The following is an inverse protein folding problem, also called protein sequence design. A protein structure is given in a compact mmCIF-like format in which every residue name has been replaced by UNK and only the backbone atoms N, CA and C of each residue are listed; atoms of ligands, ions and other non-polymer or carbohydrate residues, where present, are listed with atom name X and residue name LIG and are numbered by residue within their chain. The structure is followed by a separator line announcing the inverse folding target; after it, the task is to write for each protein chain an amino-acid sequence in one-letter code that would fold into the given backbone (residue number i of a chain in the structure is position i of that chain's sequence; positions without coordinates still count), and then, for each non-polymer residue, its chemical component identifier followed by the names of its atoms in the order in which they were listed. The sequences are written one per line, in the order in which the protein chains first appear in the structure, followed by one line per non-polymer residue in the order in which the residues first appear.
data_IF_923184572595
#
_entry.id   IF_923184572595
#
_cell.length_a   1.000
_cell.length_b   1.000
_cell.length_c   1.000
_cell.angle_alpha   90.00
_cell.angle_beta   90.00
_cell.angle_gamma   90.00
#
_symmetry.space_group_name_H-M   'P 1'
#
loop_
_entity.id
_entity.type
_entity.pdbx_description
1 polymer ?
#
# COMPACT_ATOMS: atom_id res chain seq x y z
N UNK A 1 14.88 16.51 30.63
CA UNK A 1 15.11 16.87 29.44
C UNK A 1 14.83 15.43 28.60
N UNK A 2 13.33 15.45 28.05
CA UNK A 2 12.86 14.13 27.34
C UNK A 2 13.86 13.71 26.52
N UNK A 3 14.96 13.12 26.23
CA UNK A 3 14.96 11.88 25.27
C UNK A 3 14.67 10.62 25.22
N UNK A 4 13.18 10.97 24.19
CA UNK A 4 13.10 9.31 24.01
C UNK A 4 13.20 9.60 22.36
N UNK A 5 14.61 9.00 22.54
CA UNK A 5 15.42 7.96 21.23
C UNK A 5 14.11 6.56 20.98
N UNK A 6 13.29 6.97 20.15
CA UNK A 6 12.77 5.62 19.12
C UNK A 6 12.80 6.11 18.03
N UNK A 7 13.72 5.47 17.24
CA UNK A 7 14.06 5.47 15.93
C UNK A 7 14.55 4.74 15.33
N UNK A 8 14.75 2.97 15.43
CA UNK A 8 15.14 1.88 14.87
C UNK A 8 15.66 1.72 13.39
N UNK A 9 17.19 0.93 14.45
CA UNK A 9 17.74 -0.15 13.39
C UNK A 9 17.84 0.26 12.22
N UNK A 10 19.23 0.12 11.84
CA UNK A 10 19.68 -0.32 10.71
C UNK A 10 18.63 -0.58 9.22
N UNK A 11 18.67 -0.30 7.98
CA UNK A 11 18.05 -0.09 6.62
C UNK A 11 18.14 0.77 5.11
N UNK A 12 19.46 1.33 5.50
CA UNK A 12 20.23 1.67 4.15
C UNK A 12 20.02 1.09 2.69
N UNK A 13 19.45 -0.09 2.92
CA UNK A 13 19.19 -1.24 1.81
C UNK A 13 18.26 -1.64 1.99
N UNK A 14 16.78 -1.59 1.12
CA UNK A 14 16.32 -2.66 0.62
C UNK A 14 14.48 -2.05 0.88
N UNK A 15 14.06 -0.60 0.95
CA UNK A 15 12.61 -0.38 0.66
C UNK A 15 13.17 0.55 -0.46
N UNK A 16 11.28 -0.57 -1.24
CA UNK A 16 11.50 -0.11 -2.42
C UNK A 16 10.01 0.86 -2.45
N UNK A 17 9.90 1.73 -3.52
CA UNK A 17 8.73 2.57 -3.53
C UNK A 17 7.44 2.32 -4.34
N UNK A 18 6.23 2.17 -4.20
CA UNK A 18 5.12 1.83 -4.72
C UNK A 18 3.96 3.20 -4.38
N UNK A 19 3.19 3.00 -5.67
CA UNK A 19 2.18 3.74 -5.98
C UNK A 19 1.15 2.52 -6.05
N UNK A 20 0.37 2.60 -5.29
CA UNK A 20 -1.45 2.30 -5.66
C UNK A 20 -2.76 3.35 -5.78
N UNK A 21 -3.22 2.45 -6.66
CA UNK A 21 -4.65 3.47 -7.08
C UNK A 21 -5.45 2.30 -6.96
N UNK A 22 -6.42 2.70 -5.83
CA UNK A 22 -7.95 2.62 -5.22
C UNK A 22 -9.06 3.50 -6.35
N UNK A 23 -9.66 2.37 -6.95
CA UNK A 23 -11.06 2.67 -7.03
C UNK A 23 -11.97 1.94 -6.69
N UNK A 24 -13.40 3.24 -6.08
CA UNK A 24 -14.23 2.55 -5.16
C UNK A 24 -15.39 3.49 -5.60
N UNK A 25 -16.19 2.92 -6.24
CA UNK A 25 -17.63 3.64 -6.19
C UNK A 25 -17.38 4.68 -7.59
N UNK A 26 -16.33 4.92 -7.92
CA UNK A 26 -16.22 6.12 -8.94
C UNK A 26 -14.80 7.04 -8.53
N UNK A 27 -14.83 6.91 -7.28
CA UNK A 27 -13.72 7.73 -6.56
C UNK A 27 -12.94 6.73 -6.27
N UNK A 28 -11.41 8.16 -6.39
CA UNK A 28 -10.23 7.32 -7.20
C UNK A 28 -9.01 8.03 -6.36
N UNK A 29 -8.43 6.82 -5.51
CA UNK A 29 -7.71 7.17 -4.37
C UNK A 29 -6.44 6.76 -5.09
N UNK A 30 -5.08 7.54 -5.08
CA UNK A 30 -4.15 7.45 -5.34
C UNK A 30 -2.66 7.57 -4.58
N UNK A 31 -2.24 7.66 -4.27
CA UNK A 31 -0.73 7.70 -3.34
C UNK A 31 0.36 6.65 -3.48
N UNK A 32 1.60 7.18 -2.82
CA UNK A 32 2.84 6.24 -2.78
C UNK A 32 3.35 6.11 -1.84
N UNK A 33 4.06 5.53 -1.21
CA UNK A 33 4.30 4.73 0.09
C UNK A 33 5.92 3.68 -0.11
N UNK A 34 6.55 3.64 0.75
CA UNK A 34 7.82 3.06 1.08
C UNK A 34 7.63 1.79 1.54
N UNK A 35 8.14 0.62 1.06
CA UNK A 35 7.77 -0.82 2.06
C UNK A 35 9.01 -1.87 1.77
N UNK A 36 9.07 -2.52 2.44
CA UNK A 36 10.48 -3.89 2.23
C UNK A 36 10.37 -5.15 1.01
N UNK A 37 9.01 -4.46 1.03
CA UNK A 37 8.87 -5.86 -0.30
C UNK A 37 7.45 -5.93 -1.51
N UNK A 38 7.02 -6.51 -1.67
CA UNK A 38 5.49 -6.81 -2.46
C UNK A 38 4.51 -7.35 -1.39
N UNK A 39 4.99 -7.98 -0.48
CA UNK A 39 3.64 -8.85 0.59
C UNK A 39 3.34 -7.23 1.42
N UNK A 40 4.17 -7.16 2.07
CA UNK A 40 4.24 -5.62 3.28
C UNK A 40 3.44 -4.35 2.29
N UNK A 41 4.10 -4.59 1.18
CA UNK A 41 3.05 -3.57 -0.02
C UNK A 41 1.12 -3.34 -0.19
N UNK A 42 0.94 -4.67 -0.30
CA UNK A 42 0.03 -5.56 -0.59
C UNK A 42 -0.97 -5.43 1.14
N UNK A 43 -0.04 -5.50 2.03
CA UNK A 43 -0.45 -5.58 3.54
C UNK A 43 -1.04 -4.17 3.76
N UNK A 44 -0.19 -3.08 3.64
CA UNK A 44 -0.72 -1.97 3.96
C UNK A 44 -1.31 -1.26 2.40
N UNK A 45 -1.90 -1.39 1.72
CA UNK A 45 -2.75 -0.98 1.03
C UNK A 45 -4.41 -1.64 1.64
N UNK A 46 -4.13 -2.50 1.79
CA UNK A 46 -5.41 -3.59 2.29
C UNK A 46 -5.35 -2.81 3.77
N UNK A 47 -4.88 -2.41 4.76
CA UNK A 47 -4.36 -1.59 6.29
C UNK A 47 -5.64 -0.43 5.41
N UNK A 48 -5.12 0.59 4.22
CA UNK A 48 -5.81 1.82 3.81
C UNK A 48 -7.36 1.54 3.25
N UNK A 49 -7.20 0.39 2.91
CA UNK A 49 -8.94 0.37 2.33
C UNK A 49 -9.59 0.06 3.07
N UNK A 50 -9.03 -0.63 4.20
CA UNK A 50 -9.69 -0.53 5.83
C UNK A 50 -9.98 0.84 6.31
N UNK A 51 -9.14 1.37 6.93
CA UNK A 51 -9.10 3.09 6.97
C UNK A 51 -9.96 3.66 6.03
N UNK A 52 -10.11 3.64 4.84
CA UNK A 52 -11.20 4.27 3.92
C UNK A 52 -12.78 4.22 3.93
N UNK A 53 -13.02 2.92 5.10
CA UNK A 53 -14.03 2.38 5.66
C UNK A 53 -14.73 1.27 4.49
N UNK A 54 -14.10 0.90 3.06
CA UNK A 54 -14.46 0.23 2.37
C UNK A 54 -15.47 -1.09 2.59
N UNK A 55 -16.27 -1.23 2.82
CA UNK A 55 -16.94 -2.68 3.69
C UNK A 55 -16.25 -3.63 2.82
N UNK A 56 -16.02 -4.94 3.18
CA UNK A 56 -16.10 -6.60 3.27
C UNK A 56 -16.71 -7.04 1.97
N UNK A 57 -16.61 -7.53 0.90
CA UNK A 57 -17.28 -7.89 -0.17
C UNK A 57 -17.77 -6.71 -0.95
N UNK A 58 -17.35 -5.41 -1.06
CA UNK A 58 -17.51 -4.64 -2.11
C UNK A 58 -16.60 -5.09 -3.00
N UNK A 59 -16.51 -4.81 -4.42
CA UNK A 59 -15.95 -4.49 -5.84
C UNK A 59 -15.10 -3.64 -5.53
N UNK A 60 -13.93 -3.25 -5.70
CA UNK A 60 -13.18 -2.43 -5.29
C UNK A 60 -11.75 -2.77 -6.21
N UNK A 61 -11.37 -1.68 -7.04
CA UNK A 61 -10.02 -1.96 -8.28
C UNK A 61 -8.88 -1.33 -7.16
N UNK A 62 -7.71 -2.56 -7.39
CA UNK A 62 -6.66 -1.75 -6.71
C UNK A 62 -5.62 -2.30 -7.84
N UNK A 63 -4.47 -1.44 -7.74
CA UNK A 63 -3.88 -1.84 -8.85
C UNK A 63 -2.42 -0.85 -7.88
N UNK A 64 -1.75 -1.89 -7.76
CA UNK A 64 -0.17 -1.86 -6.99
C UNK A 64 0.99 -1.59 -7.88
N UNK A 65 1.68 -1.20 -8.19
CA UNK A 65 3.37 -0.65 -9.07
C UNK A 65 4.19 -0.34 -8.11
N UNK A 66 5.43 -0.87 -8.28
CA UNK A 66 6.61 -0.90 -7.72
C UNK A 66 7.30 -0.26 -8.61
N UNK A 67 7.61 1.11 -7.99
CA UNK A 67 8.32 2.61 -9.15
C UNK A 67 9.68 2.32 -9.44
N UNK A 68 10.38 1.33 -8.45
CA UNK A 68 12.03 0.93 -9.10
C UNK A 68 11.94 0.55 -10.19
N UNK A 69 11.23 -0.59 -10.70
CA UNK A 69 10.93 -0.96 -12.01
C UNK A 69 10.02 -1.04 -12.31
N UNK A 70 8.93 -0.23 -12.35
CA UNK A 70 7.25 -0.03 -13.23
C UNK A 70 6.69 -1.28 -13.44
N UNK A 71 6.96 -2.29 -12.09
CA UNK A 71 6.68 -3.74 -12.45
C UNK A 71 4.89 -3.37 -11.69
N UNK A 72 3.99 -4.13 -11.95
CA UNK A 72 2.22 -4.19 -11.52
C UNK A 72 2.93 -5.55 -10.68
N UNK A 73 2.38 -5.46 -9.43
CA UNK A 73 2.18 -6.88 -8.73
C UNK A 73 0.67 -7.14 -8.54
N UNK A 74 -0.56 -6.14 -8.48
CA UNK A 74 -1.70 -6.16 -7.90
C UNK A 74 -2.17 -5.54 -9.51
N UNK A 75 -2.51 -6.23 -10.70
CA UNK A 75 -3.65 -5.87 -11.89
C UNK A 75 -5.00 -6.59 -11.23
N UNK A 76 -6.13 -5.89 -10.89
CA UNK A 76 -6.94 -6.24 -10.35
C UNK A 76 -7.95 -7.80 -9.72
N UNK A 77 -7.37 -7.20 -8.42
CA UNK A 77 -8.09 -8.27 -7.46
C UNK A 77 -9.09 -7.58 -6.96
N UNK A 78 -10.04 -9.15 -6.90
CA UNK A 78 -11.20 -8.49 -6.43
C UNK A 78 -11.45 -8.60 -4.79
N UNK A 79 -11.47 -7.08 -4.69
CA UNK A 79 -12.01 -7.78 -2.72
C UNK A 79 -12.74 -8.39 -2.16
N UNK A 80 -12.42 -9.61 -2.00
CA UNK A 80 -13.12 -10.56 -1.25
C UNK A 80 -12.80 -10.16 -0.02
N UNK A 81 -13.20 -10.03 1.15
CA UNK A 81 -12.39 -10.14 2.51
C UNK A 81 -13.58 -10.95 2.94
#
# INVERSE_FOLDING_TARGET
MASSEFGKINGEHGMSQYEYTINSNGQVFKDVFECAGNEDAKREVMRRLKALGVPAGKYVFVDIVRLDDNKPIIEEELWRA
#
